data_IF_099207553193
#
_entry.id   IF_099207553193
#
_cell.length_a   1.000
_cell.length_b   1.000
_cell.length_c   1.000
_cell.angle_alpha   90.00
_cell.angle_beta   90.00
_cell.angle_gamma   90.00
#
_symmetry.space_group_name_H-M   'P 1'
#
loop_
_entity.id
_entity.type
_entity.pdbx_description
1 polymer ?
#
# COMPACT_ATOMS: atom_id res chain seq x y z
N UNK A 1 20.39 -20.68 -0.67
CA UNK A 1 22.38 -20.58 -0.20
C UNK A 1 22.03 -19.03 0.90
N UNK A 2 22.81 -19.26 1.69
CA UNK A 2 23.33 -18.27 2.87
C UNK A 2 24.48 -17.23 2.66
N UNK A 3 24.32 -16.75 3.15
CA UNK A 3 25.50 -14.96 3.24
C UNK A 3 27.11 -15.61 3.56
N UNK A 4 27.29 -16.64 4.09
CA UNK A 4 28.58 -16.86 4.62
C UNK A 4 29.04 -18.23 3.02
N UNK A 5 28.05 -18.97 2.61
CA UNK A 5 28.31 -19.63 1.16
C UNK A 5 28.64 -18.47 0.09
N UNK A 6 28.11 -17.68 -0.01
CA UNK A 6 28.18 -16.34 -1.34
C UNK A 6 29.37 -15.53 -0.68
N UNK A 7 29.62 -15.42 0.20
CA UNK A 7 31.11 -14.82 1.04
C UNK A 7 32.27 -15.43 0.64
N UNK A 8 32.32 -16.42 1.06
CA UNK A 8 33.17 -17.87 0.46
C UNK A 8 33.38 -18.06 -1.00
N UNK A 9 32.29 -18.31 -1.52
CA UNK A 9 32.29 -18.16 -2.97
C UNK A 9 32.94 -17.38 -3.68
N UNK A 10 32.31 -16.47 -3.39
CA UNK A 10 32.93 -14.95 -4.19
C UNK A 10 34.55 -14.60 -4.01
N UNK A 11 34.84 -15.05 -2.83
CA UNK A 11 36.54 -15.04 -1.89
C UNK A 11 37.73 -16.12 -3.03
N UNK A 12 36.89 -17.15 -3.10
CA UNK A 12 37.44 -18.15 -3.76
C UNK A 12 37.36 -17.90 -5.31
N UNK A 13 36.70 -17.63 -6.07
CA UNK A 13 36.61 -16.83 -7.20
C UNK A 13 37.20 -15.72 -7.80
N UNK A 14 37.72 -14.83 -6.97
CA UNK A 14 38.94 -13.90 -6.41
C UNK A 14 39.93 -14.12 -6.75
N UNK A 15 40.28 -15.58 -6.29
CA UNK A 15 41.71 -16.50 -5.82
C UNK A 15 42.11 -15.98 -4.59
N UNK A 16 41.34 -15.57 -4.01
CA UNK A 16 41.79 -14.39 -2.27
C UNK A 16 42.11 -15.22 -1.01
N UNK A 17 42.59 -15.08 -0.48
CA UNK A 17 43.14 -15.53 1.06
C UNK A 17 42.05 -15.56 1.79
N UNK A 18 41.99 -15.96 3.34
CA UNK A 18 40.84 -14.96 3.98
C UNK A 18 41.81 -14.13 4.75
N UNK A 19 42.61 -14.31 4.68
CA UNK A 19 43.98 -13.02 5.35
C UNK A 19 43.90 -11.57 4.14
N UNK A 20 43.87 -12.05 2.97
CA UNK A 20 43.76 -11.05 1.69
C UNK A 20 42.85 -10.47 1.66
N UNK A 21 41.26 -10.94 2.27
CA UNK A 21 39.88 -10.64 2.24
C UNK A 21 39.72 -9.49 3.49
N UNK A 22 40.95 -9.91 4.56
CA UNK A 22 40.47 -9.28 5.86
C UNK A 22 41.38 -8.33 5.83
N UNK A 23 42.25 -8.04 5.59
CA UNK A 23 43.38 -6.66 4.48
C UNK A 23 42.56 -5.79 4.05
N UNK A 24 42.01 -6.58 2.92
CA UNK A 24 41.48 -5.56 2.05
C UNK A 24 39.96 -4.51 2.78
N UNK A 25 39.47 -5.73 3.95
CA UNK A 25 38.21 -5.12 4.58
C UNK A 25 38.85 -4.32 6.37
N UNK A 26 39.92 -4.16 6.34
CA UNK A 26 40.46 -3.40 7.60
C UNK A 26 39.96 -4.44 8.62
N UNK A 27 39.49 -5.74 8.75
CA UNK A 27 39.18 -6.56 9.93
C UNK A 27 40.24 -7.93 10.40
N UNK A 28 40.07 -8.50 11.80
CA UNK A 28 40.41 -9.72 11.09
C UNK A 28 40.26 -10.92 10.58
N UNK A 29 41.56 -11.46 10.46
CA UNK A 29 41.35 -12.84 9.48
C UNK A 29 40.03 -14.11 10.37
N UNK A 30 40.18 -14.08 11.68
CA UNK A 30 39.14 -14.80 12.45
C UNK A 30 37.77 -13.98 12.31
N UNK A 31 37.35 -13.09 11.88
CA UNK A 31 36.23 -11.87 11.42
C UNK A 31 35.07 -12.82 10.32
N UNK A 32 36.31 -12.83 9.19
CA UNK A 32 36.39 -13.56 7.79
C UNK A 32 35.94 -15.07 8.15
N UNK A 33 36.88 -15.71 9.07
CA UNK A 33 36.66 -17.26 8.93
C UNK A 33 35.20 -17.11 10.02
N UNK A 34 35.00 -16.65 10.81
CA UNK A 34 33.45 -16.56 11.57
C UNK A 34 31.98 -16.29 10.43
N UNK A 35 32.51 -15.36 9.56
CA UNK A 35 31.44 -15.17 8.47
C UNK A 35 31.41 -16.13 7.69
N UNK A 36 32.45 -17.08 7.09
CA UNK A 36 32.12 -17.76 6.12
C UNK A 36 31.92 -19.60 6.81
N UNK A 37 32.22 -19.48 8.01
CA UNK A 37 31.15 -20.51 8.60
C UNK A 37 30.27 -20.40 9.38
N UNK A 38 29.25 -19.40 9.22
CA UNK A 38 28.05 -18.65 9.54
C UNK A 38 27.81 -18.60 11.03
N UNK A 39 29.18 -18.23 11.90
CA UNK A 39 29.33 -18.07 13.28
C UNK A 39 29.18 -16.76 13.43
N UNK A 40 29.24 -15.82 12.87
CA UNK A 40 28.77 -14.15 12.75
C UNK A 40 28.40 -13.49 11.54
N UNK A 41 28.24 -12.65 11.33
CA UNK A 41 27.15 -11.91 10.02
C UNK A 41 28.65 -10.68 9.89
N UNK A 42 28.61 -9.93 8.75
CA UNK A 42 29.43 -9.34 8.37
C UNK A 42 28.34 -7.63 9.27
N UNK A 43 28.72 -6.76 10.06
CA UNK A 43 27.80 -5.63 10.48
C UNK A 43 27.32 -5.26 9.26
N UNK A 44 26.16 -4.71 9.09
CA UNK A 44 25.25 -4.00 8.56
C UNK A 44 26.12 -2.82 7.44
N UNK A 45 26.69 -1.97 7.74
CA UNK A 45 27.52 -0.76 7.22
C UNK A 45 28.73 -1.85 6.42
N UNK A 46 29.03 -2.88 6.64
CA UNK A 46 30.43 -3.81 5.82
C UNK A 46 28.93 -4.43 4.47
N UNK A 47 27.94 -4.48 4.82
CA UNK A 47 27.46 -5.12 3.70
C UNK A 47 27.45 -4.24 2.20
N UNK A 48 27.09 -3.34 2.22
CA UNK A 48 27.61 -1.98 0.46
C UNK A 48 28.93 -2.66 -0.01
N UNK A 49 29.88 -2.48 1.24
CA UNK A 49 31.15 -2.33 0.90
C UNK A 49 31.42 -4.22 0.33
N UNK A 50 31.00 -5.25 1.11
CA UNK A 50 31.53 -6.27 0.76
C UNK A 50 30.99 -6.72 -0.71
N UNK A 51 29.54 -5.84 -1.06
CA UNK A 51 28.53 -6.28 -2.57
C UNK A 51 29.81 -5.59 -3.58
N UNK A 52 30.18 -4.05 -3.90
CA UNK A 52 31.00 -3.30 -4.14
C UNK A 52 32.34 -4.11 -4.39
N UNK A 53 33.31 -4.70 -3.57
CA UNK A 53 34.27 -5.44 -3.53
C UNK A 53 34.23 -7.05 -4.37
N UNK A 54 33.71 -7.81 -4.77
CA UNK A 54 32.56 -8.37 -5.21
C UNK A 54 32.24 -8.20 -6.10
N UNK A 55 31.61 -7.33 -6.57
CA UNK A 55 30.56 -6.45 -7.67
C UNK A 55 29.48 -7.35 -7.97
N UNK A 56 29.04 -7.41 -6.64
CA UNK A 56 27.38 -8.50 -6.62
C UNK A 56 26.65 -7.49 -6.20
N UNK A 57 25.23 -7.56 -6.32
CA UNK A 57 24.15 -6.68 -5.71
C UNK A 57 23.42 -7.46 -4.47
N UNK A 58 22.78 -6.76 -3.54
CA UNK A 58 22.54 -7.10 -2.23
C UNK A 58 21.47 -8.10 -1.90
N UNK A 59 20.55 -8.65 -3.37
CA UNK A 59 20.21 -10.11 -3.45
C UNK A 59 20.86 -10.96 -3.83
N UNK A 60 22.39 -10.88 -4.47
CA UNK A 60 22.66 -11.91 -4.84
C UNK A 60 23.90 -12.00 -3.62
N UNK A 61 24.29 -11.39 -2.53
CA UNK A 61 24.80 -11.42 -1.58
C UNK A 61 23.84 -12.63 -0.35
N UNK A 62 22.82 -12.60 -0.60
CA UNK A 62 21.80 -12.80 0.71
C UNK A 62 21.77 -14.32 -0.13
N UNK A 63 20.81 -14.41 -1.43
CA UNK A 63 20.59 -15.47 -2.12
C UNK A 63 21.36 -16.17 -2.51
N UNK A 64 22.78 -15.60 -3.40
CA UNK A 64 23.19 -16.44 -4.70
C UNK A 64 22.94 -16.02 -5.71
N UNK A 65 23.68 -16.25 -7.02
CA UNK A 65 23.40 -16.29 -8.38
C UNK A 65 21.88 -17.10 -8.66
N UNK A 66 21.78 -18.20 -7.99
CA UNK A 66 20.65 -19.08 -8.04
C UNK A 66 19.67 -18.73 -7.42
N UNK A 67 19.89 -17.75 -6.41
CA UNK A 67 18.70 -16.72 -5.92
C UNK A 67 17.66 -16.33 -7.01
N UNK A 68 16.28 -17.60 -6.95
CA UNK A 68 15.68 -16.76 -8.19
C UNK A 68 15.54 -15.96 -8.62
N UNK A 69 15.19 -14.99 -9.61
CA UNK A 69 15.00 -13.73 -10.46
C UNK A 69 13.65 -13.67 -9.36
N UNK A 70 13.51 -12.84 -9.44
CA UNK A 70 11.23 -12.14 -9.02
C UNK A 70 10.59 -12.28 -9.97
N UNK A 71 10.66 -13.80 -10.72
CA UNK A 71 9.76 -13.52 -12.42
C UNK A 71 8.38 -14.42 -11.45
N UNK A 72 7.71 -15.29 -10.34
CA UNK A 72 6.93 -15.03 -9.84
C UNK A 72 6.14 -13.75 -9.32
N UNK A 73 5.13 -13.81 -9.74
CA UNK A 73 3.99 -12.87 -8.82
C UNK A 73 4.17 -13.95 -7.64
N UNK A 74 3.95 -13.07 -6.60
CA UNK A 74 3.40 -13.91 -5.08
C UNK A 74 1.70 -14.31 -5.37
N UNK A 75 1.80 -15.68 -5.18
CA UNK A 75 0.30 -16.17 -4.43
C UNK A 75 -0.27 -15.89 -3.13
N UNK A 76 -0.67 -14.33 -3.36
CA UNK A 76 -1.14 -13.55 -2.21
C UNK A 76 -2.47 -13.10 -2.11
N UNK A 77 -3.43 -13.62 -3.44
CA UNK A 77 -4.60 -12.97 -3.53
C UNK A 77 -4.78 -11.88 -4.09
N UNK A 78 -3.88 -11.43 -4.56
CA UNK A 78 -4.28 -10.16 -5.04
C UNK A 78 -3.66 -9.70 -6.67
N UNK A 79 -4.58 -8.86 -7.56
CA UNK A 79 -4.41 -8.62 -8.27
C UNK A 79 -3.52 -7.15 -8.89
N UNK A 80 -2.92 -7.60 -8.95
CA UNK A 80 -2.01 -6.29 -9.38
C UNK A 80 -2.28 -5.43 -11.21
N UNK A 81 -2.83 -4.43 -10.99
CA UNK A 81 -3.32 -3.80 -11.90
C UNK A 81 -2.42 -2.57 -12.55
N UNK A 82 -1.59 -2.73 -13.77
CA UNK A 82 -1.04 -1.93 -14.25
C UNK A 82 -0.79 -1.00 -14.98
N UNK A 83 -0.60 0.52 -15.44
CA UNK A 83 -0.83 0.92 -16.42
C UNK A 83 0.33 0.45 -18.02
N UNK A 84 -0.53 0.78 -18.84
CA UNK A 84 0.33 0.34 -19.85
C UNK A 84 0.35 1.62 -21.14
N UNK A 85 1.37 2.14 -21.03
CA UNK A 85 1.19 3.22 -22.00
C UNK A 85 2.54 2.98 -22.98
N UNK A 86 1.97 3.29 -24.76
CA UNK A 86 2.98 3.23 -25.73
C UNK A 86 3.14 1.16 -25.87
N UNK A 87 2.63 0.53 -25.36
CA UNK A 87 3.32 -0.69 -25.25
C UNK A 87 3.81 -0.81 -24.32
N UNK A 88 4.10 -0.53 -23.34
CA UNK A 88 5.19 -0.57 -21.83
C UNK A 88 4.67 -0.40 -20.59
N UNK A 89 5.08 -1.50 -20.10
CA UNK A 89 4.56 -1.50 -18.29
C UNK A 89 4.80 -0.56 -17.77
N UNK A 90 4.33 0.76 -17.19
CA UNK A 90 4.86 2.28 -16.69
C UNK A 90 5.16 0.99 -15.30
N UNK A 91 6.12 1.91 -14.53
CA UNK A 91 6.17 1.84 -12.94
C UNK A 91 4.81 2.38 -12.33
N UNK A 92 5.51 2.23 -10.75
CA UNK A 92 4.13 2.73 -9.90
C UNK A 92 4.72 4.10 -9.83
N UNK A 93 5.20 4.76 -10.20
CA UNK A 93 5.59 6.16 -9.94
C UNK A 93 5.23 7.00 -11.44
N UNK A 94 5.42 6.86 -12.19
CA UNK A 94 5.14 7.18 -13.38
C UNK A 94 4.01 7.17 -13.83
N UNK A 95 2.74 6.62 -13.43
CA UNK A 95 1.49 6.39 -14.04
C UNK A 95 0.92 7.61 -14.40
N UNK A 96 0.19 8.06 -15.56
CA UNK A 96 -0.66 9.30 -15.89
C UNK A 96 -1.87 9.19 -15.52
N UNK A 97 -1.81 10.02 -14.30
CA UNK A 97 -3.34 9.88 -13.16
C UNK A 97 -4.36 10.30 -14.08
N UNK A 98 -4.11 11.64 -15.11
CA UNK A 98 -5.51 11.46 -16.18
C UNK A 98 -6.02 10.56 -16.75
N UNK A 99 -5.56 9.48 -17.04
CA UNK A 99 -6.33 7.87 -17.59
C UNK A 99 -6.35 6.95 -16.49
N UNK A 100 -7.44 6.42 -16.40
CA UNK A 100 -8.17 5.33 -15.63
C UNK A 100 -8.18 4.11 -16.37
N UNK A 101 -7.92 3.36 -15.37
CA UNK A 101 -7.74 1.73 -16.09
C UNK A 101 -9.27 0.99 -16.04
N UNK A 102 -9.72 0.94 -16.61
CA UNK A 102 -11.01 0.55 -16.87
C UNK A 102 -11.07 -1.33 -16.13
N UNK A 103 -11.70 -1.49 -15.54
CA UNK A 103 -11.90 -2.86 -15.02
C UNK A 103 -13.08 -3.28 -14.83
N UNK A 104 -13.57 -4.50 -15.03
CA UNK A 104 -14.43 -5.61 -15.77
C UNK A 104 -14.72 -6.21 -14.52
N UNK A 105 -15.23 -6.68 -13.37
CA UNK A 105 -15.38 -7.84 -12.17
C UNK A 105 -16.94 -8.54 -12.44
N UNK A 106 -16.51 -9.38 -13.28
CA UNK A 106 -18.05 -10.38 -13.26
C UNK A 106 -18.82 -10.21 -11.62
N UNK A 107 -19.75 -10.55 -12.06
CA UNK A 107 -20.97 -10.54 -10.83
C UNK A 107 -20.90 -12.47 -10.23
N UNK A 108 -20.34 -12.66 -10.80
CA UNK A 108 -20.15 -14.20 -10.47
C UNK A 108 -19.21 -14.67 -9.55
N UNK A 109 -17.93 -13.41 -9.09
CA UNK A 109 -16.85 -14.07 -8.32
C UNK A 109 -16.94 -14.20 -7.02
N UNK A 110 -17.47 -15.07 -6.67
CA UNK A 110 -17.37 -15.27 -5.18
C UNK A 110 -16.02 -15.32 -4.06
N UNK A 111 -15.25 -15.51 -5.35
CA UNK A 111 -14.04 -15.55 -4.60
C UNK A 111 -13.45 -14.14 -3.72
N UNK A 112 -12.66 -14.38 -2.61
CA UNK A 112 -12.14 -13.00 -2.09
C UNK A 112 -11.09 -12.39 -2.95
N UNK A 113 -11.05 -11.37 -3.37
CA UNK A 113 -9.22 -10.93 -4.25
C UNK A 113 -9.40 -9.67 -3.44
N UNK A 114 -7.62 -9.30 -3.14
CA UNK A 114 -7.49 -7.80 -3.27
C UNK A 114 -6.80 -6.90 -4.38
N UNK A 115 -7.37 -6.03 -5.12
CA UNK A 115 -6.57 -5.34 -5.82
C UNK A 115 -5.51 -4.48 -5.65
N UNK A 116 -4.59 -4.27 -6.03
CA UNK A 116 -3.52 -3.57 -6.21
C UNK A 116 -3.04 -2.40 -7.33
N UNK A 117 -3.79 -1.46 -7.58
CA UNK A 117 -3.51 -0.18 -8.48
C UNK A 117 -2.77 0.30 -8.77
N UNK A 118 -1.76 -0.02 -9.68
CA UNK A 118 -0.52 1.32 -9.97
C UNK A 118 -1.43 2.34 -11.01
N UNK A 119 -1.64 3.21 -10.01
CA UNK A 119 -2.55 4.36 -10.56
C UNK A 119 -4.35 4.79 -10.46
N UNK A 120 -4.98 5.23 -11.75
CA UNK A 120 -6.02 5.71 -11.33
C UNK A 120 -7.19 4.56 -12.36
N UNK A 121 -8.18 4.14 -11.64
CA UNK A 121 -9.01 3.13 -12.11
C UNK A 121 -10.56 3.35 -12.04
N UNK A 122 -11.32 3.15 -12.72
CA UNK A 122 -12.81 2.84 -13.30
C UNK A 122 -13.36 1.04 -13.19
N UNK A 123 -13.68 0.48 -11.74
CA UNK A 123 -14.41 -0.50 -11.54
C UNK A 123 -15.42 -0.80 -11.89
N UNK A 124 -16.25 -1.47 -13.01
CA UNK A 124 -17.24 -1.95 -12.74
C UNK A 124 -17.60 -3.48 -12.49
N UNK A 125 -18.52 -3.59 -11.22
CA UNK A 125 -18.83 -4.80 -10.51
C UNK A 125 -18.11 -4.66 -8.85
N UNK A 126 -18.90 -5.19 -8.42
CA UNK A 126 -18.61 -5.65 -6.45
C UNK A 126 -16.93 -6.50 -6.44
N UNK A 127 -16.42 -5.46 -5.52
CA UNK A 127 -14.97 -5.95 -5.09
C UNK A 127 -15.28 -7.05 -4.13
N UNK A 128 -14.91 -8.48 -3.93
CA UNK A 128 -14.95 -8.81 -2.50
C UNK A 128 -13.85 -9.35 -1.96
N UNK A 129 -12.90 -8.12 -1.44
CA UNK A 129 -12.02 -7.59 -1.04
C UNK A 129 -11.77 -6.33 -1.12
N UNK A 130 -9.93 -6.18 -0.49
CA UNK A 130 -9.73 -4.65 -0.31
C UNK A 130 -9.37 -3.87 -1.64
N UNK A 131 -9.16 -2.76 -1.74
CA UNK A 131 -8.69 -1.94 -3.06
C UNK A 131 -7.75 -0.57 -2.49
N UNK A 132 -6.52 -0.83 -3.22
CA UNK A 132 -5.34 0.24 -2.83
C UNK A 132 -5.12 0.52 -4.53
N UNK A 133 -4.94 1.72 -4.22
CA UNK A 133 -4.65 2.50 -5.42
C UNK A 133 -3.49 3.57 -5.15
N UNK A 134 -2.66 4.08 -5.89
CA UNK A 134 -2.22 5.04 -6.64
C UNK A 134 -2.87 6.23 -6.73
N UNK A 135 -3.89 6.01 -7.57
CA UNK A 135 -4.31 7.80 -8.30
C UNK A 135 -6.12 7.38 -7.70
N UNK A 136 -6.97 8.10 -8.58
CA UNK A 136 -8.52 8.00 -7.96
C UNK A 136 -9.24 6.66 -8.41
N UNK A 137 -9.82 6.61 -7.34
CA UNK A 137 -10.59 5.07 -7.91
C UNK A 137 -12.40 5.02 -7.88
N UNK A 138 -12.56 5.03 -8.78
CA UNK A 138 -14.15 4.10 -8.90
C UNK A 138 -14.86 3.02 -8.80
N UNK A 139 -15.44 2.66 -7.81
CA UNK A 139 -16.12 1.70 -7.75
C UNK A 139 -17.23 1.13 -7.29
N UNK A 140 -17.84 0.18 -7.87
CA UNK A 140 -19.17 -0.29 -7.12
C UNK A 140 -19.11 -0.37 -5.63
N UNK A 141 -19.51 -1.87 -5.25
CA UNK A 141 -19.32 -1.79 -3.77
C UNK A 141 -18.04 -2.77 -3.39
N UNK A 142 -17.49 -2.76 -2.08
CA UNK A 142 -16.19 -2.92 -1.68
C UNK A 142 -16.65 -3.81 -0.09
N UNK A 143 -17.09 -5.09 -0.52
CA UNK A 143 -16.84 -5.50 0.82
C UNK A 143 -15.56 -5.10 2.12
N UNK A 144 -14.53 -5.17 1.96
CA UNK A 144 -13.18 -4.51 2.48
C UNK A 144 -13.04 -3.27 2.60
N UNK A 145 -11.84 -2.72 2.40
CA UNK A 145 -11.57 -1.29 2.67
C UNK A 145 -10.73 -0.91 1.17
N UNK A 146 -10.87 0.59 1.37
CA UNK A 146 -10.42 1.23 0.23
C UNK A 146 -9.03 2.37 0.82
N UNK A 147 -8.02 2.25 0.28
CA UNK A 147 -6.96 3.02 0.13
C UNK A 147 -6.44 3.16 -0.94
N UNK A 148 -6.55 5.05 -1.00
CA UNK A 148 -6.12 5.93 -2.60
C UNK A 148 -5.03 6.64 -1.75
N UNK A 149 -4.62 6.85 -3.00
CA UNK A 149 -3.52 8.39 -2.77
C UNK A 149 -3.72 9.29 -3.54
N UNK A 150 -5.26 9.07 -4.56
CA UNK A 150 -6.54 10.11 -5.12
C UNK A 150 -7.97 9.99 -3.95
N UNK A 151 -8.81 10.51 -4.79
CA UNK A 151 -10.02 10.18 -4.12
C UNK A 151 -10.68 8.70 -4.49
N UNK A 152 -11.49 8.81 -4.01
CA UNK A 152 -12.66 7.05 -3.91
C UNK A 152 -14.10 7.76 -4.18
N UNK A 153 -14.32 7.48 -4.82
CA UNK A 153 -16.19 7.19 -5.46
C UNK A 153 -16.51 5.91 -5.77
N UNK A 154 -17.27 5.51 -4.84
CA UNK A 154 -17.61 3.88 -4.49
C UNK A 154 -18.76 3.79 -4.30
N UNK A 155 -19.60 2.56 -4.24
CA UNK A 155 -21.16 2.42 -3.66
C UNK A 155 -21.27 2.19 -2.31
N UNK A 156 -20.74 1.03 -1.73
CA UNK A 156 -20.97 1.07 -0.38
C UNK A 156 -19.35 0.41 -0.04
N UNK A 157 -19.20 0.93 1.19
CA UNK A 157 -17.73 -0.15 1.44
C UNK A 157 -17.94 -0.21 2.65
N UNK A 158 -17.61 -1.54 3.01
CA UNK A 158 -18.11 -2.94 4.47
C UNK A 158 -16.95 -2.46 5.03
N UNK A 159 -15.69 -1.80 4.70
CA UNK A 159 -14.54 -1.31 5.67
C UNK A 159 -14.33 -0.19 6.12
N UNK A 160 -13.32 0.84 5.96
CA UNK A 160 -12.84 1.88 6.21
C UNK A 160 -12.48 2.44 4.53
N UNK A 161 -12.45 3.81 4.87
CA UNK A 161 -12.04 4.47 3.79
C UNK A 161 -10.78 5.71 4.00
N UNK A 162 -9.75 5.49 3.63
CA UNK A 162 -8.67 6.42 3.87
C UNK A 162 -8.12 6.99 1.87
N UNK A 163 -8.60 8.31 1.34
CA UNK A 163 -8.13 8.74 0.35
C UNK A 163 -7.31 10.13 0.78
N UNK A 164 -6.05 10.49 0.16
CA UNK A 164 -5.84 11.96 0.13
C UNK A 164 -6.73 13.02 -0.81
N UNK A 165 -7.62 12.21 -1.74
CA UNK A 165 -7.89 13.34 -2.37
C UNK A 165 -9.23 13.36 -1.60
N UNK A 166 -10.94 13.36 -2.04
CA UNK A 166 -11.72 13.53 -1.90
C UNK A 166 -12.75 12.36 -1.66
N UNK A 167 -13.81 11.85 -1.12
CA UNK A 167 -14.28 10.51 -0.67
C UNK A 167 -15.68 11.20 -0.86
N UNK A 168 -16.25 10.10 -2.21
CA UNK A 168 -17.83 10.01 -2.12
C UNK A 168 -18.28 8.74 -2.37
N UNK A 169 -19.03 8.00 -1.30
CA UNK A 169 -20.02 6.87 -0.94
C UNK A 169 -20.97 6.75 -0.55
N UNK A 170 -21.63 6.10 -0.98
CA UNK A 170 -22.99 5.48 -0.91
C UNK A 170 -23.14 4.98 0.71
N UNK A 171 -22.40 4.54 1.82
CA UNK A 171 -21.80 3.98 3.18
C UNK A 171 -20.31 3.37 3.26
N UNK A 172 -20.15 3.89 4.47
CA UNK A 172 -19.17 3.16 4.80
C UNK A 172 -19.40 2.49 6.36
N UNK A 173 -19.32 1.40 6.30
CA UNK A 173 -19.17 0.46 7.70
C UNK A 173 -18.44 1.01 9.22
N UNK A 174 -17.57 1.64 8.28
CA UNK A 174 -16.07 1.53 9.65
C UNK A 174 -15.95 2.98 9.43
N UNK A 175 -14.64 3.47 9.37
CA UNK A 175 -13.65 5.09 9.81
C UNK A 175 -13.70 5.73 8.33
N UNK A 176 -13.78 6.80 8.12
CA UNK A 176 -13.31 7.40 7.26
C UNK A 176 -11.90 8.71 7.61
N UNK A 177 -11.32 8.25 6.47
CA UNK A 177 -9.72 10.02 6.25
C UNK A 177 -9.94 10.32 5.35
N UNK A 178 -10.07 11.27 4.94
CA UNK A 178 -9.81 12.25 3.36
C UNK A 178 -9.24 13.34 3.65
N UNK A 179 -8.30 13.51 2.31
CA UNK A 179 -7.23 15.01 2.42
C UNK A 179 -8.09 15.91 1.84
N UNK A 180 -9.53 15.34 1.22
CA UNK A 180 -10.23 16.82 0.41
C UNK A 180 -11.64 16.55 1.50
N UNK A 181 -12.68 16.42 0.42
CA UNK A 181 -13.63 16.98 0.64
C UNK A 181 -15.09 15.78 0.61
N UNK A 182 -15.72 15.40 1.56
CA UNK A 182 -16.33 14.24 1.81
C UNK A 182 -18.24 14.53 1.58
N UNK A 183 -18.38 13.87 0.94
CA UNK A 183 -19.70 13.12 0.47
C UNK A 183 -20.23 11.66 0.73
N UNK A 184 -20.80 11.63 1.66
CA UNK A 184 -21.43 10.16 2.02
C UNK A 184 -22.53 9.94 2.35
N UNK A 185 -23.32 8.62 2.59
CA UNK A 185 -24.29 8.39 3.24
C UNK A 185 -23.82 7.78 4.84
N UNK A 186 -23.76 6.50 5.33
CA UNK A 186 -24.20 6.90 6.81
C UNK A 186 -22.25 6.21 6.64
N UNK A 187 -21.80 6.57 8.48
CA UNK A 187 -20.25 6.31 8.63
C UNK A 187 -20.53 5.61 9.72
N UNK A 188 -20.20 4.23 9.84
CA UNK A 188 -20.09 3.70 10.76
C UNK A 188 -18.97 3.89 12.01
N UNK A 189 -18.07 4.80 11.68
CA UNK A 189 -16.70 4.73 12.51
C UNK A 189 -17.02 6.70 12.77
N UNK A 190 -15.26 6.64 12.88
CA UNK A 190 -14.75 7.99 13.08
C UNK A 190 -14.84 8.99 11.50
N UNK A 191 -14.90 9.88 11.35
CA UNK A 191 -14.64 10.82 10.20
C UNK A 191 -13.72 11.83 9.79
N UNK A 192 -12.89 12.01 9.30
CA UNK A 192 -11.89 12.85 9.55
C UNK A 192 -11.52 13.40 7.77
N UNK A 193 -11.81 14.79 7.81
CA UNK A 193 -12.00 15.63 6.48
C UNK A 193 -11.13 16.70 6.37
N UNK A 194 -10.04 16.78 5.88
CA UNK A 194 -9.49 18.37 5.83
C UNK A 194 -10.74 19.29 5.01
N UNK A 195 -11.57 19.06 3.94
CA UNK A 195 -12.28 19.91 3.56
C UNK A 195 -13.84 20.12 4.49
N UNK A 196 -14.62 20.21 3.60
CA UNK A 196 -16.15 19.63 4.34
C UNK A 196 -16.96 17.85 4.45
N UNK A 197 -17.61 17.74 5.58
CA UNK A 197 -18.05 16.48 5.76
C UNK A 197 -19.25 16.22 5.44
N UNK A 198 -19.80 16.26 4.28
CA UNK A 198 -21.27 16.01 4.14
C UNK A 198 -21.32 14.67 4.33
N UNK A 199 -22.59 14.23 5.01
CA UNK A 199 -23.04 12.76 5.12
C UNK A 199 -24.30 12.95 6.07
N UNK A 200 -24.70 10.96 5.98
CA UNK A 200 -25.88 10.88 6.65
C UNK A 200 -25.85 11.22 7.90
N UNK A 201 -25.58 9.97 8.59
CA UNK A 201 -25.52 9.89 10.11
C UNK A 201 -23.57 9.19 10.17
N UNK A 202 -23.07 10.08 11.65
CA UNK A 202 -21.86 9.33 11.74
C UNK A 202 -22.00 8.60 13.32
N UNK A 203 -21.34 7.17 13.44
CA UNK A 203 -22.13 6.28 14.39
C UNK A 203 -20.31 7.39 15.74
N UNK A 204 -19.62 7.49 15.26
CA UNK A 204 -18.25 8.09 15.74
C UNK A 204 -18.27 9.52 15.97
N UNK A 205 -16.55 10.18 15.85
CA UNK A 205 -16.49 11.65 16.15
C UNK A 205 -16.61 12.05 14.65
N UNK A 206 -16.62 13.37 14.68
CA UNK A 206 -16.41 13.85 13.19
C UNK A 206 -15.19 14.94 13.41
N UNK A 207 -14.52 15.38 12.46
CA UNK A 207 -13.06 16.30 12.23
C UNK A 207 -13.31 16.67 11.01
N UNK A 208 -13.58 18.50 10.82
CA UNK A 208 -13.19 18.84 9.50
C UNK A 208 -13.21 20.27 9.54
N UNK A 209 -13.05 21.15 8.57
CA UNK A 209 -13.29 22.56 8.74
C UNK A 209 -14.82 22.94 8.74
N UNK A 210 -15.40 22.28 7.58
CA UNK A 210 -17.17 22.55 8.00
C UNK A 210 -18.02 21.13 8.12
N UNK A 211 -18.73 20.86 8.75
CA UNK A 211 -19.47 19.65 8.84
C UNK A 211 -20.93 19.80 8.76
N UNK A 212 -21.58 19.04 7.89
CA UNK A 212 -23.05 19.16 7.54
C UNK A 212 -23.52 17.73 7.16
N UNK A 213 -23.60 17.08 8.30
CA UNK A 213 -24.08 15.86 8.48
C UNK A 213 -25.69 15.90 9.48
N UNK A 214 -26.83 14.58 9.16
CA UNK A 214 -27.56 14.83 10.00
C UNK A 214 -27.87 14.40 11.27
N UNK A 215 -26.54 13.30 11.34
CA UNK A 215 -26.17 13.21 13.04
C UNK A 215 -25.13 12.60 12.77
N UNK A 216 -24.45 13.08 14.47
CA UNK A 216 -23.03 12.68 14.83
C UNK A 216 -23.13 12.30 16.33
N UNK A 217 -22.70 11.00 16.76
CA UNK A 217 -23.02 10.38 17.93
C UNK A 217 -21.80 10.99 18.45
N UNK A 218 -21.02 10.99 18.54
CA UNK A 218 -19.38 11.17 19.21
C UNK A 218 -19.46 12.52 19.19
N UNK A 219 -18.36 12.78 19.47
CA UNK A 219 -17.65 14.40 19.36
C UNK A 219 -17.00 14.75 18.04
N UNK A 220 -17.76 16.19 18.40
CA UNK A 220 -17.73 17.37 16.99
C UNK A 220 -16.42 18.07 17.14
N UNK A 221 -15.37 18.17 16.46
CA UNK A 221 -14.43 19.32 16.00
C UNK A 221 -14.45 19.94 14.50
N UNK A 222 -14.87 20.94 14.71
CA UNK A 222 -14.89 22.10 13.10
C UNK A 222 -15.00 23.46 13.38
N UNK A 223 -14.67 24.19 12.47
CA UNK A 223 -14.77 25.38 12.46
C UNK A 223 -15.88 25.83 12.43
N UNK A 224 -16.49 25.20 11.78
CA UNK A 224 -18.31 25.49 11.35
C UNK A 224 -19.14 24.33 11.13
N UNK A 225 -19.99 24.24 11.78
CA UNK A 225 -21.28 22.94 11.77
C UNK A 225 -22.96 23.40 11.16
N UNK A 226 -23.16 22.31 10.56
CA UNK A 226 -24.34 23.38 10.04
C UNK A 226 -25.20 21.49 10.25
N UNK A 227 -26.03 21.28 11.57
CA UNK A 227 -26.55 20.25 11.55
C UNK A 227 -27.89 20.16 11.74
N UNK A 228 -28.58 19.66 10.75
CA UNK A 228 -30.24 20.06 11.03
C UNK A 228 -31.17 19.85 12.18
N UNK A 229 -31.55 20.70 13.21
CA UNK A 229 -32.36 20.27 14.27
C UNK A 229 -33.40 19.20 13.52
N UNK A 230 -33.31 18.01 13.63
CA UNK A 230 -34.66 17.36 13.99
C UNK A 230 -35.23 17.73 14.78
N UNK A 231 -36.74 18.22 14.35
CA UNK A 231 -37.61 18.15 14.96
C UNK A 231 -38.40 17.11 14.82
N UNK A 232 -38.74 16.65 16.62
CA UNK A 232 -39.26 15.39 16.90
C UNK A 232 -40.45 15.15 16.82
N UNK A 233 -41.35 15.79 15.47
CA UNK A 233 -42.30 15.61 15.27
C UNK A 233 -42.62 14.16 14.86
N UNK A 234 -43.90 13.31 15.66
CA UNK A 234 -44.86 12.33 15.97
C UNK A 234 -44.89 11.80 14.47
N UNK A 235 -44.40 10.14 14.26
CA UNK A 235 -45.35 9.50 14.33
C UNK A 235 -44.96 7.55 14.10
#
# INVERSE_FOLDING_TARGET
>A
MKIQETIKERRTEKNLSQEALAEAFGISVQAVSKWETGLSYPDITMLPKICDFFNITMNTLFYGEKGQALNELPDDNKYRVVQCIGGKVISHEEYDSKKKIKLLIPSSSDKKFDLEIWGSADIEGDINGNVNAGGVVNCSDVSGYVQAKGGVNCGGVGGYVEAQGGVNCGGIDGYLKAGGGVNCGGIGGDASAQGSLNCGNIEGNATAQKIKCKKVKGSINCDKVIIKKYDDDED
#
